data_IF_566925510656
#
_entry.id   IF_566925510656
#
_cell.length_a   1.000
_cell.length_b   1.000
_cell.length_c   1.000
_cell.angle_alpha   90.00
_cell.angle_beta   90.00
_cell.angle_gamma   90.00
#
_symmetry.space_group_name_H-M   'P 1'
#
loop_
_entity.id
_entity.type
_entity.pdbx_description
1 polymer ?
#
# COMPACT_ATOMS: atom_id res chain seq x y z
N UNK A 1 9.77 2.26 31.83
CA UNK A 1 10.24 0.60 31.47
C UNK A 1 11.96 0.85 31.53
N UNK A 2 11.92 0.13 32.65
CA UNK A 2 13.96 0.03 32.75
C UNK A 2 13.88 -1.49 32.53
N UNK A 3 14.96 -1.65 30.92
CA UNK A 3 15.35 -2.51 30.59
C UNK A 3 16.15 -3.38 31.39
N UNK A 4 15.73 -4.14 32.02
CA UNK A 4 16.94 -5.29 33.07
C UNK A 4 17.56 -5.97 32.32
N UNK A 5 18.99 -5.86 32.19
CA UNK A 5 19.33 -6.77 31.33
C UNK A 5 20.31 -7.50 32.27
N UNK A 6 20.11 -9.01 32.24
CA UNK A 6 21.01 -10.24 33.02
C UNK A 6 21.65 -11.07 32.20
N UNK A 7 23.35 -10.99 32.28
CA UNK A 7 24.21 -11.01 31.85
C UNK A 7 24.38 -12.43 31.29
N UNK A 8 23.34 -13.50 32.13
CA UNK A 8 23.30 -14.99 31.77
C UNK A 8 22.12 -15.60 31.70
N UNK A 9 22.10 -16.50 30.90
CA UNK A 9 20.56 -17.35 30.67
C UNK A 9 20.13 -17.58 31.95
N UNK A 10 18.70 -17.91 32.18
CA UNK A 10 18.49 -18.41 33.64
C UNK A 10 16.68 -18.96 33.09
N UNK A 11 16.48 -20.07 33.91
CA UNK A 11 15.39 -20.42 33.41
C UNK A 11 14.35 -19.26 34.29
N UNK A 12 13.06 -19.31 34.19
CA UNK A 12 12.19 -18.07 34.74
C UNK A 12 10.45 -18.82 35.51
N UNK A 13 10.51 -18.17 36.14
CA UNK A 13 9.08 -18.61 37.36
C UNK A 13 8.05 -17.90 36.43
N UNK A 14 6.39 -18.91 36.48
CA UNK A 14 5.49 -18.66 35.87
C UNK A 14 5.14 -17.31 37.33
N UNK A 15 5.03 -15.99 36.04
CA UNK A 15 4.26 -15.13 36.32
C UNK A 15 2.71 -15.01 36.52
N UNK A 16 1.99 -15.42 38.01
CA UNK A 16 1.25 -15.72 38.02
C UNK A 16 -0.22 -14.04 37.46
N UNK A 17 -1.01 -14.58 36.49
CA UNK A 17 -1.83 -13.43 35.78
C UNK A 17 -0.89 -12.40 35.51
N UNK A 18 0.30 -12.62 35.05
CA UNK A 18 1.33 -11.87 34.40
C UNK A 18 2.05 -10.45 35.48
N UNK A 19 2.16 -10.83 36.60
CA UNK A 19 2.36 -9.61 37.33
C UNK A 19 4.29 -10.28 37.83
N UNK A 20 4.46 -9.57 37.09
CA UNK A 20 6.41 -10.11 37.56
C UNK A 20 6.94 -10.22 39.14
N UNK A 21 5.75 -9.56 40.33
CA UNK A 21 5.89 -9.73 41.85
C UNK A 21 5.26 -11.41 42.17
N UNK A 22 4.23 -11.82 41.47
CA UNK A 22 4.00 -12.89 41.85
C UNK A 22 4.28 -14.16 41.55
N UNK A 23 5.48 -14.91 41.77
CA UNK A 23 5.88 -16.01 41.35
C UNK A 23 5.59 -17.00 41.69
N UNK A 24 4.88 -18.21 40.24
CA UNK A 24 4.82 -19.39 40.63
C UNK A 24 5.89 -20.07 40.90
N UNK A 25 5.86 -21.36 39.96
CA UNK A 25 6.74 -22.43 39.69
C UNK A 25 7.74 -22.14 38.50
N UNK A 26 8.64 -22.13 39.20
CA UNK A 26 10.26 -22.62 38.05
C UNK A 26 9.98 -23.04 36.60
N UNK A 27 9.94 -22.47 35.55
CA UNK A 27 10.05 -23.15 34.25
C UNK A 27 11.44 -22.85 33.75
N UNK A 28 11.73 -24.21 33.55
CA UNK A 28 13.19 -24.79 33.27
C UNK A 28 13.56 -24.33 31.42
N UNK A 29 14.15 -23.56 30.63
CA UNK A 29 13.92 -23.50 29.45
C UNK A 29 13.84 -25.04 28.69
N UNK A 30 12.90 -25.16 27.56
CA UNK A 30 12.74 -26.33 27.21
C UNK A 30 12.00 -25.76 26.03
N UNK A 31 11.64 -27.15 24.80
CA UNK A 31 10.58 -26.86 24.09
C UNK A 31 8.77 -27.06 24.41
N UNK A 32 8.27 -26.56 24.04
CA UNK A 32 6.74 -26.24 24.30
C UNK A 32 5.81 -27.26 24.60
N UNK A 33 6.13 -27.69 25.51
CA UNK A 33 5.17 -28.88 26.06
C UNK A 33 4.18 -29.27 25.43
N UNK A 34 2.72 -28.05 24.99
CA UNK A 34 1.86 -28.91 23.80
C UNK A 34 1.71 -29.00 22.89
N UNK A 35 3.37 -29.02 21.82
CA UNK A 35 4.09 -29.68 20.86
C UNK A 35 4.97 -30.58 21.27
N UNK A 36 4.93 -31.34 21.62
CA UNK A 36 6.01 -32.41 22.29
C UNK A 36 5.18 -33.23 22.97
N UNK A 37 5.82 -34.52 22.51
CA UNK A 37 5.68 -36.20 22.65
C UNK A 37 5.69 -36.20 24.15
N UNK A 38 4.98 -35.96 25.11
CA UNK A 38 5.46 -36.17 26.92
C UNK A 38 5.75 -35.56 27.30
N UNK A 39 7.09 -35.05 27.98
CA UNK A 39 7.61 -34.37 28.91
C UNK A 39 9.05 -33.83 27.63
N UNK A 40 8.98 -32.55 27.80
CA UNK A 40 10.53 -32.06 27.09
C UNK A 40 11.30 -31.85 27.87
N UNK A 41 12.38 -32.21 27.79
CA UNK A 41 14.17 -32.19 28.25
C UNK A 41 14.51 -30.73 28.34
N UNK A 42 14.60 -29.86 29.45
CA UNK A 42 15.62 -29.14 29.91
C UNK A 42 16.44 -28.94 28.84
N UNK A 43 16.54 -27.42 28.21
CA UNK A 43 17.47 -27.24 27.46
C UNK A 43 19.10 -27.26 27.78
N UNK A 44 19.81 -27.26 27.56
CA UNK A 44 21.34 -27.59 28.23
C UNK A 44 22.31 -26.41 27.78
N UNK A 45 22.55 -25.75 26.25
CA UNK A 45 23.48 -25.27 25.80
C UNK A 45 23.30 -23.45 26.14
N UNK A 46 23.67 -22.57 26.41
CA UNK A 46 23.66 -21.42 26.67
C UNK A 46 22.27 -20.84 26.89
N UNK A 47 21.87 -20.13 26.14
CA UNK A 47 20.26 -19.59 25.95
C UNK A 47 19.43 -20.68 26.15
N UNK A 48 19.90 -21.56 25.20
CA UNK A 48 18.41 -22.49 24.94
C UNK A 48 18.12 -22.04 23.34
N UNK A 49 18.24 -20.74 22.97
CA UNK A 49 17.90 -20.30 21.74
C UNK A 49 18.09 -21.17 20.52
N UNK A 50 19.14 -21.82 20.34
CA UNK A 50 19.85 -22.35 18.97
C UNK A 50 18.92 -24.10 19.51
N UNK A 51 18.72 -24.88 20.55
CA UNK A 51 18.23 -25.57 20.85
C UNK A 51 16.63 -25.64 20.12
N UNK A 52 16.22 -24.80 20.97
CA UNK A 52 14.81 -23.85 20.40
C UNK A 52 14.92 -24.22 18.64
N UNK A 53 15.61 -23.42 17.76
CA UNK A 53 15.61 -23.19 16.77
C UNK A 53 16.10 -24.53 15.67
N UNK A 54 16.79 -25.23 16.60
CA UNK A 54 16.86 -26.63 15.95
C UNK A 54 15.64 -27.70 16.22
N UNK A 55 14.91 -27.70 17.12
CA UNK A 55 13.62 -28.56 17.19
C UNK A 55 12.44 -28.00 16.70
N UNK A 56 12.48 -26.13 16.26
CA UNK A 56 11.73 -25.89 15.48
C UNK A 56 11.87 -26.18 13.66
N UNK A 57 13.13 -26.36 13.29
CA UNK A 57 13.76 -26.33 11.74
C UNK A 57 14.05 -28.36 12.06
N UNK A 58 13.53 -28.77 12.56
CA UNK A 58 13.72 -30.18 12.70
C UNK A 58 13.26 -30.84 11.58
N UNK A 59 13.80 -31.73 10.92
CA UNK A 59 12.73 -32.43 9.52
C UNK A 59 11.93 -33.39 10.39
N UNK A 60 11.57 -34.32 11.23
CA UNK A 60 10.79 -34.60 12.24
C UNK A 60 9.46 -33.93 12.29
N UNK A 61 9.80 -32.16 12.27
CA UNK A 61 8.77 -31.02 12.38
C UNK A 61 8.31 -31.05 10.97
N UNK A 62 7.09 -31.34 10.60
CA UNK A 62 6.46 -31.28 8.81
C UNK A 62 6.39 -29.42 8.89
N UNK A 63 5.76 -28.72 9.80
CA UNK A 63 5.31 -27.69 9.86
C UNK A 63 5.84 -26.42 9.30
N UNK A 64 7.54 -26.63 9.41
CA UNK A 64 8.51 -25.53 9.19
C UNK A 64 8.77 -25.14 8.12
N UNK A 65 8.85 -26.42 7.08
CA UNK A 65 9.11 -26.69 5.36
C UNK A 65 7.44 -26.16 5.03
N UNK A 66 6.61 -26.78 5.33
CA UNK A 66 5.25 -26.31 5.01
C UNK A 66 4.61 -24.89 4.91
N UNK A 67 4.97 -24.58 6.30
CA UNK A 67 4.98 -23.08 6.11
C UNK A 67 5.68 -22.33 5.35
N UNK A 68 6.96 -22.22 5.28
CA UNK A 68 8.02 -21.68 4.35
C UNK A 68 7.57 -22.21 2.90
N UNK A 69 7.58 -23.36 2.46
CA UNK A 69 7.36 -23.46 1.03
C UNK A 69 5.98 -22.53 1.01
N UNK A 70 5.29 -22.40 1.69
CA UNK A 70 3.55 -21.59 1.53
C UNK A 70 3.58 -20.16 1.34
N UNK A 71 4.51 -19.82 1.80
CA UNK A 71 5.15 -18.57 1.76
C UNK A 71 5.62 -18.17 0.66
N UNK A 72 6.43 -18.69 0.03
CA UNK A 72 7.44 -18.86 -1.08
C UNK A 72 6.43 -18.87 -2.46
N UNK A 73 5.14 -19.64 -2.25
CA UNK A 73 4.49 -20.04 -3.27
C UNK A 73 3.62 -18.95 -3.38
N UNK A 74 3.20 -18.80 -1.90
CA UNK A 74 2.07 -17.01 -2.08
C UNK A 74 2.78 -15.49 -3.02
N UNK A 75 4.18 -15.68 -2.33
CA UNK A 75 4.85 -14.92 -3.18
C UNK A 75 4.91 -15.33 -4.59
N UNK A 76 5.34 -16.01 -4.97
CA UNK A 76 4.98 -16.29 -6.94
C UNK A 76 3.57 -16.13 -7.07
N UNK A 77 2.64 -16.42 -6.23
CA UNK A 77 1.15 -17.39 -6.84
C UNK A 77 0.38 -16.09 -6.41
N UNK A 78 0.84 -15.22 -5.22
CA UNK A 78 -0.11 -14.06 -4.53
C UNK A 78 -1.16 -14.55 -3.71
N UNK A 79 -1.56 -15.88 -3.58
CA UNK A 79 -2.53 -16.42 -2.71
C UNK A 79 -1.78 -17.96 -2.64
N UNK A 80 -1.58 -17.89 -1.64
CA UNK A 80 -1.08 -19.63 -0.94
C UNK A 80 -1.76 -20.85 -0.92
N UNK A 81 -0.87 -21.96 -1.43
CA UNK A 81 -1.28 -23.07 -1.34
C UNK A 81 -2.58 -23.36 0.32
N UNK A 82 -1.63 -23.09 0.91
CA UNK A 82 -2.73 -22.67 2.59
C UNK A 82 -2.99 -21.11 2.15
N UNK A 83 -4.46 -20.39 2.18
CA UNK A 83 -4.77 -19.11 2.31
C UNK A 83 -4.56 -18.57 3.42
N UNK A 84 -4.22 -19.27 4.64
CA UNK A 84 -4.29 -18.88 6.01
C UNK A 84 -2.49 -18.96 6.19
N UNK A 85 -1.77 -18.13 5.93
CA UNK A 85 -0.17 -18.61 5.95
C UNK A 85 -0.24 -18.17 7.33
N UNK A 86 -0.34 -18.04 7.89
CA UNK A 86 0.06 -17.83 9.83
C UNK A 86 -0.61 -18.57 10.34
N UNK A 87 -1.79 -19.69 10.06
CA UNK A 87 -2.68 -20.81 11.07
C UNK A 87 -2.64 -21.37 9.91
N UNK A 88 -1.97 -22.72 10.40
CA UNK A 88 -1.74 -24.44 10.26
C UNK A 88 -3.10 -25.51 10.93
N UNK A 89 -3.24 -24.62 11.85
CA UNK A 89 -4.11 -25.34 12.81
C UNK A 89 -6.25 -26.05 12.23
N UNK A 90 -6.45 -26.10 12.95
CA UNK A 90 -8.08 -26.54 13.04
C UNK A 90 -8.69 -25.31 12.05
N UNK A 91 -8.46 -24.23 13.13
CA UNK A 91 -9.41 -23.34 13.09
C UNK A 91 -8.34 -22.29 10.94
N UNK A 92 -7.79 -23.04 10.45
CA UNK A 92 -6.74 -22.18 9.24
C UNK A 92 -7.48 -23.42 8.46
N UNK A 93 -7.54 -23.07 7.00
CA UNK A 93 -7.78 -23.31 5.89
C UNK A 93 -6.90 -24.69 5.31
N UNK A 94 -7.59 -25.80 4.87
CA UNK A 94 -6.74 -26.70 4.28
C UNK A 94 -5.92 -26.36 2.92
N UNK A 95 -4.85 -26.96 2.63
CA UNK A 95 -4.32 -26.59 1.55
C UNK A 95 -5.08 -27.00 0.45
N UNK A 96 -4.94 -26.40 -0.85
CA UNK A 96 -5.75 -26.57 -2.37
C UNK A 96 -5.12 -27.86 -2.92
N UNK A 97 -4.00 -28.03 -2.73
CA UNK A 97 -3.08 -29.10 -3.16
C UNK A 97 -2.24 -29.26 -2.14
N UNK A 98 -3.05 -30.45 -0.95
CA UNK A 98 -2.59 -31.04 0.09
C UNK A 98 -1.05 -31.93 -0.37
N UNK A 99 -0.68 -32.70 -1.32
CA UNK A 99 -0.04 -33.83 -2.00
C UNK A 99 1.56 -32.88 -2.19
N UNK A 100 0.77 -31.94 -3.21
CA UNK A 100 2.05 -30.89 -3.71
C UNK A 100 2.79 -30.43 -2.72
N UNK A 101 1.59 -29.49 -1.43
CA UNK A 101 2.51 -29.05 -0.83
C UNK A 101 3.68 -29.45 0.33
N UNK A 102 2.90 -30.99 0.43
CA UNK A 102 3.92 -32.20 1.02
C UNK A 102 4.85 -32.84 0.33
N UNK A 103 4.91 -33.11 -1.06
CA UNK A 103 6.36 -33.28 -1.77
C UNK A 103 6.62 -31.97 -1.85
N UNK A 104 6.61 -30.87 -2.24
CA UNK A 104 7.41 -29.43 -2.17
C UNK A 104 8.25 -29.42 -0.41
N UNK A 105 7.78 -29.55 0.47
CA UNK A 105 8.24 -29.44 1.66
C UNK A 105 9.29 -30.95 2.03
N UNK A 106 9.35 -31.99 1.74
CA UNK A 106 10.21 -32.57 1.41
C UNK A 106 11.30 -32.61 0.53
N UNK A 107 11.18 -32.34 -0.49
CA UNK A 107 12.03 -32.05 -1.56
C UNK A 107 12.58 -30.27 -1.25
N UNK A 108 12.02 -29.67 -0.34
CA UNK A 108 12.70 -28.42 0.46
C UNK A 108 13.92 -28.75 1.24
N UNK A 109 13.60 -29.74 2.02
CA UNK A 109 14.71 -30.46 3.10
C UNK A 109 15.37 -31.16 3.03
N UNK A 110 15.26 -31.66 1.54
CA UNK A 110 15.99 -32.95 0.80
C UNK A 110 16.99 -32.06 0.24
N UNK A 111 16.76 -30.89 -0.49
CA UNK A 111 17.26 -30.09 -1.05
C UNK A 111 18.59 -28.87 0.00
N UNK A 112 18.41 -29.58 1.39
CA UNK A 112 19.44 -28.90 1.65
C UNK A 112 18.56 -27.00 2.35
N UNK A 113 17.18 -27.13 2.72
CA UNK A 113 16.37 -25.75 2.86
C UNK A 113 16.86 -24.86 1.90
N UNK A 114 17.26 -24.62 0.68
CA UNK A 114 17.48 -23.81 -0.27
C UNK A 114 16.20 -22.86 -0.57
N UNK A 115 16.27 -21.34 -0.80
CA UNK A 115 15.10 -20.77 -1.08
C UNK A 115 15.41 -20.61 -2.34
N UNK A 116 16.71 -20.34 -2.90
CA UNK A 116 17.31 -20.46 -4.18
C UNK A 116 16.73 -21.24 -5.20
N UNK A 117 16.70 -22.96 -4.76
CA UNK A 117 16.52 -23.84 -5.37
C UNK A 117 15.12 -23.51 -5.58
N UNK A 118 14.36 -23.79 -4.04
CA UNK A 118 13.03 -23.96 -4.25
C UNK A 118 11.98 -23.18 -5.44
N UNK A 119 12.94 -21.90 -5.36
CA UNK A 119 12.03 -20.48 -6.15
C UNK A 119 12.67 -20.77 -8.07
N UNK A 120 13.62 -21.23 -8.52
CA UNK A 120 14.04 -21.87 -9.45
C UNK A 120 12.76 -23.26 -9.61
N UNK A 121 12.61 -24.41 -9.16
CA UNK A 121 11.40 -25.44 -9.05
C UNK A 121 10.47 -24.35 -9.54
N UNK A 122 9.87 -23.89 -8.69
CA UNK A 122 8.53 -23.00 -8.95
C UNK A 122 8.51 -22.29 -10.25
N UNK A 123 8.94 -21.79 -10.40
CA UNK A 123 9.59 -21.06 -11.68
C UNK A 123 9.42 -21.64 -12.75
N UNK A 124 9.94 -22.61 -12.92
CA UNK A 124 10.16 -23.89 -14.13
C UNK A 124 8.96 -24.83 -14.20
N UNK A 125 7.97 -24.71 -13.30
CA UNK A 125 6.77 -25.25 -13.59
C UNK A 125 6.23 -25.09 -14.48
N UNK A 126 5.50 -25.80 -14.90
CA UNK A 126 4.46 -25.39 -15.99
C UNK A 126 3.29 -24.86 -15.55
N UNK A 127 2.93 -24.70 -14.12
CA UNK A 127 2.06 -24.05 -13.34
C UNK A 127 2.69 -22.74 -13.28
N UNK A 128 3.41 -21.98 -13.13
CA UNK A 128 3.84 -20.93 -12.93
C UNK A 128 4.04 -20.05 -14.32
N UNK A 129 4.38 -20.82 -15.77
CA UNK A 129 4.79 -20.32 -16.63
C UNK A 129 3.53 -20.41 -17.57
N UNK A 130 2.25 -20.64 -16.94
CA UNK A 130 1.36 -20.44 -17.57
C UNK A 130 0.85 -18.40 -18.03
N UNK A 131 -0.11 -18.78 -19.15
CA UNK A 131 -0.64 -17.62 -19.25
C UNK A 131 -1.61 -16.88 -18.37
N UNK A 132 -1.32 -15.65 -18.27
CA UNK A 132 -2.38 -14.56 -17.52
C UNK A 132 -3.68 -14.08 -18.68
N UNK A 133 -3.50 -14.35 -19.72
CA UNK A 133 -4.53 -13.99 -21.06
C UNK A 133 -5.64 -15.08 -21.67
N UNK A 134 -6.55 -15.20 -20.67
CA UNK A 134 -7.35 -16.24 -20.71
C UNK A 134 -8.57 -15.64 -20.75
N UNK A 135 -9.78 -16.31 -21.92
CA UNK A 135 -11.02 -15.98 -22.10
C UNK A 135 -11.26 -17.59 -20.86
N UNK A 136 -12.25 -17.31 -20.01
CA UNK A 136 -13.22 -17.93 -19.17
C UNK A 136 -14.61 -18.09 -19.82
N UNK A 137 -14.92 -19.35 -20.40
CA UNK A 137 -16.45 -19.67 -20.33
C UNK A 137 -16.93 -19.44 -18.82
N UNK A 138 -18.54 -18.90 -19.01
CA UNK A 138 -19.48 -18.93 -17.49
C UNK A 138 -18.99 -19.97 -16.70
N UNK A 139 -19.26 -21.57 -17.27
CA UNK A 139 -18.73 -22.63 -15.99
C UNK A 139 -17.39 -22.50 -15.70
N UNK A 140 -16.53 -22.40 -16.48
CA UNK A 140 -15.40 -22.21 -15.74
C UNK A 140 -15.50 -21.01 -14.84
N UNK A 141 -15.72 -20.01 -14.41
CA UNK A 141 -15.73 -18.94 -13.63
C UNK A 141 -16.77 -19.71 -12.58
N UNK A 142 -17.69 -20.32 -12.28
CA UNK A 142 -18.37 -20.88 -11.26
C UNK A 142 -17.73 -21.75 -10.76
N UNK A 143 -16.57 -22.49 -11.39
CA UNK A 143 -16.35 -23.79 -10.99
C UNK A 143 -15.30 -23.59 -10.23
N UNK A 144 -14.28 -22.58 -10.35
CA UNK A 144 -13.09 -22.04 -9.80
C UNK A 144 -12.86 -20.27 -9.57
N UNK A 145 -13.62 -19.62 -9.27
CA UNK A 145 -14.03 -18.45 -9.35
C UNK A 145 -12.61 -17.71 -8.96
N UNK A 146 -12.25 -18.54 -8.08
CA UNK A 146 -10.19 -17.45 -7.58
C UNK A 146 -9.67 -18.30 -8.13
N UNK A 147 -9.02 -19.39 -8.89
CA UNK A 147 -8.57 -20.14 -9.45
C UNK A 147 -7.57 -20.61 -8.86
N UNK A 148 -8.19 -21.28 -7.72
CA UNK A 148 -7.41 -21.87 -6.85
C UNK A 148 -6.94 -23.15 -7.01
N UNK A 149 -7.73 -23.55 -8.73
CA UNK A 149 -6.85 -24.88 -8.87
C UNK A 149 -5.80 -24.47 -10.20
N UNK A 150 -5.16 -23.10 -10.33
CA UNK A 150 -4.33 -22.80 -11.07
C UNK A 150 -4.57 -23.08 -12.62
N UNK A 151 -5.69 -23.18 -13.22
CA UNK A 151 -5.91 -22.90 -14.42
C UNK A 151 -5.04 -21.96 -14.95
N UNK A 152 -4.88 -20.95 -14.83
CA UNK A 152 -4.21 -19.86 -15.91
C UNK A 152 -3.08 -18.99 -14.59
N UNK A 153 -2.52 -18.29 -15.01
CA UNK A 153 -1.43 -17.75 -14.23
C UNK A 153 -2.47 -15.96 -13.36
N UNK A 154 -2.42 -15.66 -12.58
CA UNK A 154 -3.19 -14.87 -12.00
C UNK A 154 -2.40 -13.72 -11.83
N UNK A 155 -3.23 -12.78 -12.87
CA UNK A 155 -2.51 -11.27 -12.59
C UNK A 155 -2.17 -10.56 -11.23
N UNK A 156 -1.20 -9.97 -11.06
CA UNK A 156 -0.49 -9.24 -9.84
C UNK A 156 0.15 -8.09 -10.02
N UNK A 157 -0.91 -7.53 -8.62
CA UNK A 157 -0.36 -5.98 -8.43
C UNK A 157 0.93 -6.26 -7.94
N UNK A 158 1.59 -4.91 -8.66
CA UNK A 158 3.34 -5.35 -7.40
C UNK A 158 2.97 -4.34 -6.32
N UNK A 159 3.83 -4.90 -5.36
CA UNK A 159 4.28 -4.10 -4.34
C UNK A 159 4.26 -2.58 -4.03
N UNK A 160 4.23 -1.90 -3.28
CA UNK A 160 4.88 -0.41 -3.32
C UNK A 160 6.11 -0.49 -3.54
N UNK A 161 7.06 -0.72 -3.32
CA UNK A 161 8.55 -1.37 -3.34
C UNK A 161 8.99 -1.48 -4.26
N UNK A 162 8.23 -2.88 -5.13
CA UNK A 162 8.61 -3.42 -6.23
C UNK A 162 8.05 -2.14 -7.69
N UNK A 163 6.90 -1.85 -7.37
CA UNK A 163 6.25 -0.58 -8.09
C UNK A 163 7.09 0.66 -7.95
N UNK A 164 7.77 1.24 -7.19
CA UNK A 164 8.87 2.25 -7.50
C UNK A 164 10.29 2.15 -7.51
N UNK A 165 10.52 0.61 -7.82
CA UNK A 165 11.87 -0.03 -8.45
C UNK A 165 11.98 0.00 -9.25
N UNK A 166 10.22 -0.84 -10.37
CA UNK A 166 9.97 -0.55 -12.01
C UNK A 166 10.32 1.07 -12.64
N UNK A 167 9.63 1.91 -11.36
CA UNK A 167 9.51 3.38 -11.70
C UNK A 167 10.79 4.02 -11.86
N UNK A 168 12.03 3.39 -10.84
CA UNK A 168 12.93 4.09 -11.19
C UNK A 168 14.03 2.88 -12.15
N UNK A 169 14.07 1.66 -12.69
CA UNK A 169 14.29 1.03 -13.46
C UNK A 169 14.14 1.25 -15.41
N UNK A 170 12.72 1.82 -15.17
CA UNK A 170 12.61 2.73 -16.53
C UNK A 170 13.12 4.07 -16.90
N UNK A 171 13.19 4.89 -15.52
CA UNK A 171 14.04 6.29 -15.48
C UNK A 171 15.48 6.11 -15.84
N UNK A 172 15.83 4.69 -16.08
CA UNK A 172 17.54 4.66 -15.61
C UNK A 172 18.13 4.92 -15.06
N UNK A 173 17.91 5.43 -13.58
CA UNK A 173 18.58 6.35 -12.65
C UNK A 173 18.17 4.87 -11.05
N UNK A 174 17.95 3.34 -10.97
CA UNK A 174 18.23 2.82 -10.02
C UNK A 174 19.31 2.43 -9.93
N UNK A 175 19.67 2.45 -8.26
CA UNK A 175 20.87 2.07 -8.01
C UNK A 175 20.27 0.71 -7.02
N UNK A 176 21.30 -0.44 -8.15
CA UNK A 176 21.39 -1.92 -7.57
C UNK A 176 22.31 -2.21 -6.76
N UNK A 177 23.04 -1.48 -5.91
CA UNK A 177 24.17 -1.99 -4.86
C UNK A 177 23.45 -2.47 -3.57
N UNK A 178 23.98 -3.60 -3.28
CA UNK A 178 23.20 -4.48 -2.65
C UNK A 178 23.65 -4.51 -1.16
N UNK A 179 24.45 -3.15 -0.74
CA UNK A 179 25.38 -2.79 0.11
C UNK A 179 24.92 -1.80 0.52
N UNK A 180 25.40 -0.83 1.68
CA UNK A 180 25.56 0.58 2.32
C UNK A 180 24.31 0.90 3.09
N UNK A 181 24.13 2.04 3.70
CA UNK A 181 23.14 2.58 4.19
C UNK A 181 21.69 2.59 3.77
N UNK A 182 20.49 2.62 4.45
CA UNK A 182 19.38 2.49 4.38
C UNK A 182 19.01 3.80 4.22
N UNK A 183 17.79 5.07 3.29
CA UNK A 183 17.22 5.87 3.39
C UNK A 183 16.07 6.34 3.28
N UNK A 184 15.47 7.63 3.52
CA UNK A 184 14.13 7.57 3.54
C UNK A 184 13.31 7.48 1.97
N UNK A 185 12.58 6.85 1.86
CA UNK A 185 11.65 6.50 0.26
C UNK A 185 11.19 7.87 -0.01
N UNK A 186 10.65 8.95 0.70
CA UNK A 186 10.11 9.87 0.74
C UNK A 186 11.19 11.12 0.10
N UNK A 187 12.54 10.67 0.17
CA UNK A 187 13.48 11.64 -0.17
C UNK A 187 13.54 11.64 -1.84
N UNK A 188 13.49 11.97 -2.37
CA UNK A 188 13.22 12.24 -4.15
C UNK A 188 15.07 11.72 -4.53
N UNK A 189 15.70 12.35 -3.68
CA UNK A 189 17.10 11.91 -4.00
C UNK A 189 17.40 10.02 -3.72
N UNK A 190 16.44 9.47 -3.52
CA UNK A 190 16.71 8.12 -2.82
C UNK A 190 16.80 7.03 -3.66
N UNK A 191 17.44 6.71 -4.95
CA UNK A 191 17.78 5.87 -6.07
C UNK A 191 18.18 4.49 -5.56
N UNK A 192 17.53 4.15 -4.41
CA UNK A 192 18.25 2.49 -3.92
C UNK A 192 16.71 1.49 -4.15
N UNK A 193 17.21 0.39 -4.58
CA UNK A 193 16.48 -0.58 -4.47
C UNK A 193 14.87 -0.25 -3.08
N UNK A 194 13.74 -0.01 -3.12
CA UNK A 194 12.89 -0.25 -1.83
C UNK A 194 13.10 -1.27 -0.68
N UNK A 195 13.50 -2.22 -0.78
CA UNK A 195 14.12 -3.03 0.15
C UNK A 195 15.40 -2.34 1.28
N UNK A 196 15.63 -1.11 0.79
CA UNK A 196 16.88 -0.55 1.59
C UNK A 196 16.55 0.38 1.81
N UNK A 197 15.26 0.67 1.77
CA UNK A 197 14.07 2.16 2.48
C UNK A 197 14.37 1.71 3.81
N UNK A 198 14.43 2.77 4.76
CA UNK A 198 14.33 2.84 6.39
C UNK A 198 12.66 2.79 6.72
N UNK A 199 12.33 1.86 7.44
CA UNK A 199 11.03 1.55 7.98
C UNK A 199 10.73 2.51 9.47
N UNK A 200 10.03 3.71 9.45
CA UNK A 200 10.02 4.12 10.61
C UNK A 200 8.62 3.47 11.33
N UNK A 201 8.35 3.05 12.43
CA UNK A 201 7.31 2.51 13.89
C UNK A 201 7.04 3.66 13.88
N UNK A 202 6.75 4.89 13.56
CA UNK A 202 6.14 6.34 14.26
C UNK A 202 5.57 7.16 13.12
N UNK A 203 6.64 7.21 12.06
CA UNK A 203 5.89 8.15 10.78
C UNK A 203 6.77 6.81 9.27
N UNK A 204 5.20 6.02 9.46
CA UNK A 204 5.86 5.43 8.45
C UNK A 204 5.56 6.14 6.39
N UNK A 205 6.09 5.96 5.45
CA UNK A 205 5.96 7.09 4.41
C UNK A 205 4.27 7.01 4.25
N UNK A 206 3.81 8.36 3.68
CA UNK A 206 2.65 8.31 2.96
C UNK A 206 3.08 7.54 1.45
N UNK A 207 3.57 7.18 0.96
CA UNK A 207 4.02 6.08 0.03
C UNK A 207 3.29 5.31 0.05
N UNK A 208 4.65 4.21 1.12
CA UNK A 208 4.18 3.27 2.07
C UNK A 208 2.88 2.97 1.95
N UNK A 209 2.23 3.77 2.90
CA UNK A 209 0.98 3.90 3.56
C UNK A 209 -0.11 3.82 2.30
N UNK A 210 -0.36 4.87 1.39
CA UNK A 210 -1.18 4.84 0.11
C UNK A 210 -0.88 3.15 -0.99
N UNK A 211 -0.02 2.65 -0.93
CA UNK A 211 -0.01 1.35 -1.31
C UNK A 211 -0.28 0.37 -0.63
N UNK A 212 -0.63 0.51 0.87
CA UNK A 212 -0.79 -1.08 1.59
C UNK A 212 0.13 -1.76 2.00
N UNK A 213 1.49 -0.64 2.43
CA UNK A 213 2.51 -1.90 3.51
C UNK A 213 1.69 -1.79 4.64
N UNK A 214 2.08 -3.17 5.15
CA UNK A 214 1.62 -3.52 6.46
C UNK A 214 1.87 -2.79 7.65
N UNK A 215 1.03 -2.35 8.43
CA UNK A 215 1.65 -1.47 9.88
C UNK A 215 2.79 -2.52 10.49
N UNK A 216 4.39 -1.49 10.56
CA UNK A 216 5.45 -2.15 11.20
C UNK A 216 5.30 -2.51 12.75
N UNK A 217 4.24 -2.05 13.31
CA UNK A 217 4.45 -2.21 14.49
C UNK A 217 3.09 -3.68 15.11
N UNK A 218 2.66 -4.33 13.85
CA UNK A 218 1.95 -5.52 14.09
C UNK A 218 2.55 -6.60 13.47
N UNK A 219 1.97 -7.59 13.50
CA UNK A 219 2.25 -8.86 12.20
C UNK A 219 1.20 -8.64 11.53
N UNK A 220 1.82 -9.07 10.23
CA UNK A 220 0.91 -8.91 8.99
C UNK A 220 1.67 -10.61 7.97
N UNK A 221 0.04 -11.28 8.16
CA UNK A 221 0.66 -12.53 7.14
C UNK A 221 0.79 -12.30 5.75
N UNK A 222 0.10 -10.77 5.86
CA UNK A 222 -0.15 -11.31 3.93
C UNK A 222 -0.33 -10.12 4.11
N UNK A 223 0.07 -9.07 2.65
CA UNK A 223 -0.63 -7.54 2.53
C UNK A 223 -1.42 -7.24 1.47
N UNK A 224 -2.12 -6.85 2.45
CA UNK A 224 -3.99 -6.61 1.80
C UNK A 224 -3.46 -5.30 0.55
N UNK A 225 -4.54 -5.67 -0.11
CA UNK A 225 -4.68 -5.07 -2.07
C UNK A 225 -5.81 -4.96 -1.61
N UNK A 226 -5.64 -3.09 -1.90
CA UNK A 226 -6.65 -2.12 -2.31
C UNK A 226 -6.84 -1.71 -3.67
N UNK A 227 -7.53 -1.33 -4.35
CA UNK A 227 -7.17 -0.55 -5.51
C UNK A 227 -8.18 0.98 -5.34
N UNK A 228 -7.19 2.26 -4.43
CA UNK A 228 -8.52 2.89 -4.51
C UNK A 228 -8.14 4.20 -5.76
N UNK A 229 -8.89 5.35 -5.86
CA UNK A 229 -8.82 6.33 -6.24
C UNK A 229 -7.20 7.37 -6.08
N UNK A 230 -7.43 7.52 -4.65
CA UNK A 230 -6.31 8.11 -4.34
C UNK A 230 -5.11 7.92 -4.95
N UNK A 231 -4.64 6.37 -5.25
CA UNK A 231 -3.16 5.79 -5.77
C UNK A 231 -3.08 6.12 -6.67
N UNK A 232 -4.31 6.41 -7.95
CA UNK A 232 -4.10 7.22 -9.31
C UNK A 232 -3.64 8.58 -9.02
N UNK A 233 -4.15 9.25 -7.97
CA UNK A 233 -4.27 9.85 -8.18
C UNK A 233 -2.72 10.46 -7.70
N UNK A 234 -2.07 10.18 -6.87
CA UNK A 234 -0.75 9.79 -6.44
C UNK A 234 -0.19 9.78 -7.33
N UNK A 235 -0.38 8.60 -8.87
CA UNK A 235 0.61 8.67 -9.57
C UNK A 235 0.45 9.96 -10.85
N UNK A 236 -0.82 10.69 -11.14
CA UNK A 236 -0.58 11.86 -11.51
C UNK A 236 -0.13 12.90 -11.31
N UNK A 237 0.33 12.96 -9.42
CA UNK A 237 0.26 14.09 -9.02
C UNK A 237 1.48 14.11 -8.42
N UNK A 238 2.42 12.95 -8.56
CA UNK A 238 3.74 12.62 -7.69
C UNK A 238 4.68 13.55 -8.62
N UNK A 239 5.38 14.35 -7.70
CA UNK A 239 7.06 14.86 -8.42
C UNK A 239 7.75 13.64 -8.69
N UNK A 240 8.16 12.19 -8.02
CA UNK A 240 8.72 11.38 -8.53
C UNK A 240 8.52 10.73 -9.36
N UNK A 241 6.75 10.34 -9.41
CA UNK A 241 6.42 9.77 -10.81
C UNK A 241 6.65 10.68 -12.69
N UNK A 242 6.64 12.04 -12.28
CA UNK A 242 6.67 13.47 -13.02
C UNK A 242 8.18 13.11 -13.34
N UNK A 243 9.02 13.15 -12.47
CA UNK A 243 10.80 13.13 -12.47
C UNK A 243 10.91 12.01 -13.52
N UNK A 244 10.73 10.58 -13.08
CA UNK A 244 10.67 9.39 -14.17
C UNK A 244 10.39 8.84 -14.79
N UNK A 245 8.91 9.36 -15.49
CA UNK A 245 8.37 9.85 -16.76
C UNK A 245 9.40 11.19 -18.24
N UNK A 246 10.14 11.99 -17.17
CA UNK A 246 10.62 12.84 -18.14
C UNK A 246 11.94 11.84 -18.45
N UNK A 247 12.68 11.48 -17.23
CA UNK A 247 13.91 10.57 -17.47
C UNK A 247 14.06 9.94 -18.47
N UNK A 248 12.72 8.42 -18.68
CA UNK A 248 12.13 7.76 -19.58
C UNK A 248 12.18 8.69 -20.99
N UNK A 249 11.68 9.56 -20.57
CA UNK A 249 11.13 10.67 -22.37
C UNK A 249 12.94 10.48 -22.95
N UNK A 250 13.53 11.15 -21.96
CA UNK A 250 15.22 11.63 -22.30
C UNK A 250 15.90 10.50 -22.74
N UNK A 251 16.03 9.43 -22.27
CA UNK A 251 16.25 8.39 -22.90
C UNK A 251 15.94 7.61 -24.21
N UNK A 252 15.18 8.22 -24.81
CA UNK A 252 14.76 7.96 -26.13
C UNK A 252 14.66 9.09 -27.07
N UNK A 253 15.59 10.19 -26.65
CA UNK A 253 15.86 11.02 -27.56
C UNK A 253 16.29 10.90 -28.62
N UNK A 254 16.30 12.01 -29.59
CA UNK A 254 16.19 11.42 -30.96
C UNK A 254 16.11 10.81 -31.93
N UNK A 255 15.80 9.78 -31.67
CA UNK A 255 14.74 8.57 -32.08
C UNK A 255 13.46 9.07 -33.16
N UNK A 256 12.93 8.36 -34.27
CA UNK A 256 11.58 8.22 -34.98
C UNK A 256 10.49 7.67 -34.00
N UNK A 257 9.41 8.72 -34.16
CA UNK A 257 8.46 8.45 -33.42
C UNK A 257 7.74 7.13 -33.28
N UNK A 258 8.11 6.48 -34.70
CA UNK A 258 7.64 4.66 -34.32
C UNK A 258 8.92 4.20 -33.64
N UNK A 259 10.42 3.83 -33.65
CA UNK A 259 11.09 3.50 -32.98
C UNK A 259 10.93 4.27 -31.92
N UNK A 260 10.39 5.24 -31.28
CA UNK A 260 10.32 5.51 -29.70
C UNK A 260 9.22 4.75 -29.27
N UNK A 261 7.99 4.81 -29.82
CA UNK A 261 7.00 4.03 -29.53
C UNK A 261 7.57 2.59 -28.96
N UNK A 262 8.16 2.02 -30.07
CA UNK A 262 8.18 0.69 -29.89
C UNK A 262 9.30 0.15 -28.67
N UNK A 263 10.40 1.25 -28.86
CA UNK A 263 11.17 0.75 -27.53
C UNK A 263 10.81 0.94 -26.23
N UNK A 264 9.67 2.08 -26.36
CA UNK A 264 8.70 1.88 -24.70
C UNK A 264 8.15 0.67 -24.40
N UNK A 265 7.38 0.47 -25.71
CA UNK A 265 6.78 -0.72 -25.19
C UNK A 265 7.79 -2.03 -25.10
N UNK A 266 9.11 -2.38 -25.65
CA UNK A 266 9.63 -3.22 -25.07
C UNK A 266 10.62 -2.98 -23.99
N UNK A 267 10.66 -1.51 -23.44
CA UNK A 267 11.37 -1.53 -22.03
C UNK A 267 10.38 -1.85 -21.16
N UNK A 268 8.89 -1.47 -20.98
CA UNK A 268 8.15 -1.44 -20.14
C UNK A 268 7.08 -3.01 -19.68
N UNK A 269 6.91 -2.58 -21.44
CA UNK A 269 6.13 -4.25 -21.08
C UNK A 269 6.97 -5.71 -22.03
N UNK A 270 7.95 -5.54 -22.53
CA UNK A 270 8.94 -6.84 -22.86
C UNK A 270 8.19 -7.32 -23.98
N UNK A 271 7.82 -6.64 -24.73
CA UNK A 271 6.89 -7.25 -25.89
C UNK A 271 6.72 -5.87 -26.71
N UNK A 272 6.43 -6.18 -28.13
CA UNK A 272 6.27 -5.20 -29.28
C UNK A 272 4.71 -4.31 -29.08
N UNK A 273 4.47 -3.09 -29.61
CA UNK A 273 3.19 -2.70 -29.09
C UNK A 273 2.23 -3.69 -30.56
N UNK A 274 0.76 -4.03 -30.17
CA UNK A 274 -0.03 -4.14 -31.38
C UNK A 274 -0.08 -2.92 -31.89
N UNK A 275 -1.00 -3.20 -33.00
CA UNK A 275 -1.29 -2.33 -34.08
C UNK A 275 -2.31 -0.95 -34.17
N UNK A 276 -3.14 -1.74 -33.06
CA UNK A 276 -4.06 -0.29 -32.38
C UNK A 276 -2.56 0.48 -31.45
N UNK A 277 -2.14 -0.05 -30.52
CA UNK A 277 -1.11 0.83 -28.99
C UNK A 277 -0.48 1.45 -29.57
N UNK A 278 -0.03 0.65 -31.46
CA UNK A 278 1.18 1.86 -32.09
C UNK A 278 0.91 3.33 -32.54
N UNK A 279 -0.63 2.75 -33.33
CA UNK A 279 -1.65 4.04 -33.83
C UNK A 279 -1.25 5.04 -32.43
N UNK A 280 -2.12 4.71 -31.52
CA UNK A 280 -2.41 5.36 -30.58
C UNK A 280 -1.27 6.14 -29.75
N UNK A 281 -0.20 5.39 -30.06
CA UNK A 281 1.20 6.42 -29.76
C UNK A 281 1.59 7.31 -30.44
N UNK A 282 1.81 6.90 -31.53
CA UNK A 282 1.67 8.11 -33.01
C UNK A 282 1.03 8.87 -33.08
N UNK A 283 -0.32 8.68 -32.71
CA UNK A 283 -1.54 10.12 -32.59
C UNK A 283 -1.15 11.16 -31.56
N UNK A 284 -0.52 10.53 -30.74
CA UNK A 284 -0.02 11.58 -29.00
C UNK A 284 1.01 11.85 -29.58
N UNK A 285 1.56 11.38 -30.38
CA UNK A 285 3.04 12.09 -30.59
C UNK A 285 2.83 13.60 -31.70
N UNK A 286 2.06 13.19 -32.21
CA UNK A 286 1.61 13.79 -33.70
C UNK A 286 1.25 15.46 -32.89
N UNK A 287 -0.02 14.98 -31.94
CA UNK A 287 -1.08 16.00 -31.58
C UNK A 287 -0.02 16.84 -30.12
N UNK A 288 0.99 16.15 -29.96
CA UNK A 288 1.77 17.11 -28.55
C UNK A 288 3.17 17.48 -29.67
N UNK A 289 3.62 17.34 -30.86
CA UNK A 289 4.46 17.92 -31.44
C UNK A 289 3.94 19.96 -32.32
N UNK A 290 2.48 20.13 -32.21
CA UNK A 290 2.02 21.01 -32.23
C UNK A 290 1.90 21.89 -30.82
N UNK A 291 1.64 21.82 -29.91
CA UNK A 291 1.96 22.01 -28.76
C UNK A 291 3.38 22.96 -28.22
N UNK A 292 4.33 23.11 -29.18
CA UNK A 292 5.42 23.81 -28.64
C UNK A 292 5.48 25.38 -29.04
N UNK A 293 4.39 26.06 -29.03
CA UNK A 293 4.15 27.44 -28.68
C UNK A 293 4.10 27.65 -26.97
N UNK A 294 4.24 28.07 -26.47
CA UNK A 294 3.98 28.15 -24.76
C UNK A 294 2.77 29.07 -24.74
N UNK A 295 1.82 28.17 -24.61
CA UNK A 295 0.13 28.43 -23.92
C UNK A 295 0.42 27.87 -22.33
N UNK A 296 0.44 29.12 -21.28
CA UNK A 296 0.52 29.13 -19.82
C UNK A 296 -0.04 27.51 -19.78
N UNK A 297 0.43 26.25 -18.89
CA UNK A 297 -0.47 25.38 -18.52
C UNK A 297 -1.62 25.81 -18.56
N UNK A 298 -2.53 25.18 -19.25
CA UNK A 298 -4.01 25.35 -18.50
C UNK A 298 -4.48 23.76 -18.39
N UNK A 299 -4.01 23.81 -16.94
CA UNK A 299 -4.17 22.64 -16.34
C UNK A 299 -5.74 22.30 -16.43
N UNK A 300 -6.32 21.28 -16.98
CA UNK A 300 -7.43 20.60 -17.76
C UNK A 300 -7.98 20.14 -16.09
N UNK A 301 -7.84 20.77 -15.28
CA UNK A 301 -9.11 20.13 -14.54
C UNK A 301 -10.29 20.51 -14.50
N UNK A 302 -11.17 19.66 -14.59
CA UNK A 302 -12.99 20.20 -14.25
C UNK A 302 -12.73 21.52 -13.51
N UNK A 303 -12.87 22.68 -14.07
CA UNK A 303 -12.65 23.69 -13.04
C UNK A 303 -14.64 24.00 -12.92
N UNK A 304 -14.63 24.28 -11.67
CA UNK A 304 -16.33 24.34 -11.21
C UNK A 304 -16.21 26.00 -11.50
N UNK A 305 -17.16 26.13 -13.06
CA UNK A 305 -17.07 27.32 -13.17
C UNK A 305 -18.59 28.45 -12.87
N UNK A 306 -18.83 27.88 -11.58
CA UNK A 306 -20.09 28.98 -11.58
C UNK A 306 -21.27 28.20 -10.71
N UNK A 307 -21.77 26.86 -11.06
CA UNK A 307 -22.73 26.27 -10.51
C UNK A 307 -22.97 25.56 -9.18
N UNK A 308 -23.54 24.94 -8.52
CA UNK A 308 -23.56 24.09 -7.23
C UNK A 308 -23.63 22.41 -7.62
N UNK A 309 -23.21 21.47 -7.82
CA UNK A 309 -23.08 19.85 -7.60
C UNK A 309 -23.97 19.56 -6.87
N UNK A 310 -25.41 19.14 -7.35
CA UNK A 310 -26.59 18.75 -6.09
C UNK A 310 -26.49 17.38 -6.44
N UNK A 311 -26.05 16.48 -4.84
CA UNK A 311 -26.17 15.21 -4.76
C UNK A 311 -27.46 15.02 -4.10
N UNK A 312 -28.44 14.31 -5.03
CA UNK A 312 -30.02 13.39 -4.50
C UNK A 312 -29.69 12.30 -3.58
N UNK A 313 -29.21 12.59 -2.60
CA UNK A 313 -28.76 11.43 -1.45
C UNK A 313 -30.16 11.46 -0.63
N UNK A 314 -31.07 10.17 -0.75
CA UNK A 314 -31.84 10.20 0.23
C UNK A 314 -32.18 9.66 1.52
N UNK A 315 -31.22 9.83 2.11
CA UNK A 315 -31.17 9.54 3.59
C UNK A 315 -29.42 9.68 4.07
N UNK A 316 -29.22 10.88 4.10
CA UNK A 316 -27.99 11.18 4.86
C UNK A 316 -28.20 11.20 6.56
N UNK A 317 -28.57 10.80 7.17
CA UNK A 317 -28.20 10.61 8.77
C UNK A 317 -27.66 11.97 9.65
N UNK A 318 -28.11 11.38 10.93
CA UNK A 318 -27.39 12.85 11.67
C UNK A 318 -25.59 12.50 11.72
N UNK A 319 -25.25 11.07 11.07
CA UNK A 319 -23.87 11.09 11.21
C UNK A 319 -23.49 10.32 10.16
N UNK A 320 -22.55 11.27 9.69
CA UNK A 320 -21.91 11.52 8.08
C UNK A 320 -20.29 11.82 7.71
N UNK A 321 -19.74 11.59 6.44
CA UNK A 321 -18.54 12.12 6.31
C UNK A 321 -18.49 13.15 4.64
N UNK A 322 -17.80 13.39 4.59
CA UNK A 322 -17.47 14.18 3.45
C UNK A 322 -16.30 14.30 2.94
N UNK A 323 -15.89 13.82 1.84
CA UNK A 323 -14.36 13.42 1.08
C UNK A 323 -14.25 14.24 -0.33
N UNK A 324 -13.07 15.20 -0.56
CA UNK A 324 -12.95 15.97 -1.48
C UNK A 324 -11.40 16.45 -1.19
N UNK A 325 -11.05 16.11 -2.98
CA UNK A 325 -9.86 17.10 -3.17
C UNK A 325 -10.08 18.68 -3.49
N UNK A 326 -9.60 19.52 -2.72
CA UNK A 326 -9.65 20.62 -3.36
C UNK A 326 -8.21 21.60 -3.74
N UNK A 327 -8.12 21.93 -4.74
CA UNK A 327 -6.69 22.82 -5.33
C UNK A 327 -7.47 24.24 -5.69
N UNK A 328 -7.09 25.03 -4.46
CA UNK A 328 -7.52 25.89 -4.64
C UNK A 328 -6.35 27.12 -5.60
N UNK A 329 -6.66 27.39 -6.81
CA UNK A 329 -5.90 28.20 -7.42
C UNK A 329 -5.73 29.41 -7.36
N UNK A 330 -6.80 30.61 -6.66
CA UNK A 330 -7.10 31.75 -5.99
C UNK A 330 -6.17 32.26 -4.81
N UNK A 331 -4.95 33.64 -4.80
CA UNK A 331 -4.49 33.96 -3.79
C UNK A 331 -5.09 34.37 -2.70
N UNK A 332 -5.13 33.34 -1.44
CA UNK A 332 -6.24 33.34 -0.16
C UNK A 332 -6.40 34.96 -0.26
N UNK A 333 -5.59 35.88 -0.19
CA UNK A 333 -6.09 37.23 0.34
C UNK A 333 -7.30 38.08 -1.03
N UNK A 334 -7.40 37.17 -2.20
CA UNK A 334 -8.44 37.85 -3.30
C UNK A 334 -9.79 37.61 -2.99
N UNK A 335 -10.24 36.41 -2.16
CA UNK A 335 -11.41 36.10 -1.66
C UNK A 335 -11.73 37.51 -0.43
N UNK A 336 -12.88 38.21 -0.50
CA UNK A 336 -13.17 39.13 0.25
C UNK A 336 -13.99 38.56 1.65
N UNK A 337 -14.55 37.05 1.22
CA UNK A 337 -15.53 36.45 2.12
C UNK A 337 -15.12 35.07 1.86
N UNK A 338 -15.80 33.78 2.89
CA UNK A 338 -15.60 32.46 2.68
C UNK A 338 -15.78 31.91 1.20
N UNK A 339 -15.02 31.07 0.41
CA UNK A 339 -15.54 30.31 -0.48
C UNK A 339 -15.80 28.74 -0.15
N UNK A 340 -17.30 28.36 -0.57
CA UNK A 340 -17.93 26.73 0.04
C UNK A 340 -17.83 25.97 -0.86
N UNK A 341 -16.72 24.79 -0.69
CA UNK A 341 -17.02 23.62 -1.37
C UNK A 341 -18.10 22.16 -1.35
N UNK A 342 -18.59 22.35 0.26
CA UNK A 342 -19.43 21.64 0.30
C UNK A 342 -20.77 22.33 1.20
N UNK A 343 -21.85 22.08 1.15
CA UNK A 343 -22.88 22.66 1.87
C UNK A 343 -24.21 21.35 1.74
N UNK A 344 -24.50 21.22 3.01
CA UNK A 344 -25.55 20.67 3.74
C UNK A 344 -27.04 21.45 4.21
N UNK A 345 -27.64 22.64 3.33
CA UNK A 345 -28.53 23.75 3.83
C UNK A 345 -28.97 24.31 2.61
N UNK A 346 -30.49 24.52 2.98
CA UNK A 346 -31.15 24.71 1.58
C UNK A 346 -30.55 25.98 1.10
N UNK A 347 -30.62 25.68 -0.25
CA UNK A 347 -29.82 26.31 -1.67
C UNK A 347 -30.22 27.83 -1.82
N UNK A 348 -29.51 28.72 -1.70
CA UNK A 348 -29.84 30.06 -2.09
C UNK A 348 -29.98 30.67 -0.60
N UNK A 349 -30.61 30.05 0.42
CA UNK A 349 -30.38 30.78 2.04
C UNK A 349 -29.44 31.42 2.11
N UNK A 350 -29.47 33.08 2.87
CA UNK A 350 -28.47 33.30 3.48
C UNK A 350 -28.44 32.74 4.69
N UNK A 351 -27.26 32.25 5.73
CA UNK A 351 -27.47 31.79 6.52
C UNK A 351 -27.96 30.62 6.70
N UNK A 352 -28.26 29.62 5.37
CA UNK A 352 -29.10 28.19 5.96
C UNK A 352 -28.51 27.44 7.39
N UNK A 353 -29.47 27.16 7.83
CA UNK A 353 -28.97 25.73 8.84
C UNK A 353 -28.41 24.95 8.30
N UNK A 354 -27.04 23.99 8.86
CA UNK A 354 -26.86 23.22 7.94
C UNK A 354 -25.17 23.32 8.12
N UNK A 355 -24.49 21.97 7.70
CA UNK A 355 -23.23 21.57 7.55
C UNK A 355 -22.19 22.30 6.35
N UNK A 356 -21.88 23.19 6.37
CA UNK A 356 -21.10 24.34 5.57
C UNK A 356 -19.71 24.27 5.69
N UNK A 357 -18.84 23.77 4.78
CA UNK A 357 -17.30 23.30 4.66
C UNK A 357 -16.37 24.53 3.22
N UNK A 358 -15.73 25.09 3.84
CA UNK A 358 -15.21 25.94 2.71
C UNK A 358 -13.81 26.97 3.21
N UNK A 359 -13.20 27.35 2.56
CA UNK A 359 -11.93 27.94 2.65
C UNK A 359 -11.87 29.53 3.00
N UNK A 360 -11.63 30.00 4.18
CA UNK A 360 -11.60 31.45 4.78
C UNK A 360 -11.36 32.45 3.68
N UNK A 361 -12.09 33.37 3.76
CA UNK A 361 -11.33 34.81 2.94
C UNK A 361 -10.60 35.66 4.04
N UNK A 362 -10.56 36.94 3.31
CA UNK A 362 -10.14 38.10 4.12
C UNK A 362 -10.82 39.06 5.18
N UNK A 363 -11.95 38.34 5.50
CA UNK A 363 -12.95 39.42 6.33
C UNK A 363 -12.79 38.95 7.83
N UNK A 364 -12.15 38.17 7.68
CA UNK A 364 -11.80 37.59 9.41
C UNK A 364 -10.14 37.81 9.17
N UNK A 365 -9.15 38.86 10.23
CA UNK A 365 -8.04 38.99 10.32
C UNK A 365 -7.33 37.56 10.50
N UNK A 366 -6.16 37.45 9.88
CA UNK A 366 -5.26 36.11 10.22
C UNK A 366 -6.02 35.17 9.82
N UNK A 367 -7.14 34.74 9.23
CA UNK A 367 -8.04 33.49 8.69
C UNK A 367 -7.70 33.08 7.07
N UNK A 368 -7.85 34.36 6.40
CA UNK A 368 -6.96 33.78 4.88
C UNK A 368 -6.64 32.09 4.71
N UNK A 369 -7.09 31.89 4.18
CA UNK A 369 -6.62 30.03 3.01
C UNK A 369 -6.80 29.58 4.49
N UNK A 370 -7.38 29.51 5.02
CA UNK A 370 -7.20 28.41 6.30
C UNK A 370 -8.90 27.36 6.06
N UNK A 371 -9.20 26.05 6.29
CA UNK A 371 -10.63 25.69 6.46
C UNK A 371 -11.29 26.33 7.14
N UNK A 372 -12.71 26.36 6.61
CA UNK A 372 -13.64 27.53 7.31
C UNK A 372 -14.79 26.14 7.56
N UNK A 373 -15.28 26.03 9.09
CA UNK A 373 -16.54 25.49 8.74
C UNK A 373 -17.93 26.34 9.85
N UNK A 374 -18.69 26.31 9.37
CA UNK A 374 -20.33 26.94 10.08
C UNK A 374 -21.53 25.69 9.92
N UNK A 375 -21.91 25.23 10.84
CA UNK A 375 -23.44 25.02 11.00
C UNK A 375 -24.77 25.82 10.98
N UNK A 376 -24.66 26.69 10.89
CA UNK A 376 -25.80 27.67 10.40
C UNK A 376 -26.71 27.87 11.89
N UNK A 377 -25.54 28.02 12.92
CA UNK A 377 -26.12 27.96 14.47
C UNK A 377 -26.93 29.18 14.43
N UNK A 378 -27.51 29.60 15.87
CA UNK A 378 -27.80 30.71 16.42
C UNK A 378 -26.95 31.59 17.03
N UNK A 379 -25.86 30.75 17.26
CA UNK A 379 -24.93 31.35 17.80
C UNK A 379 -23.62 32.17 16.94
N UNK A 380 -23.56 31.41 15.81
CA UNK A 380 -22.92 31.99 14.82
C UNK A 380 -21.42 31.65 14.76
N UNK A 381 -21.22 30.45 15.30
CA UNK A 381 -19.61 30.08 15.94
C UNK A 381 -19.64 30.03 14.72
N UNK A 382 -17.92 29.45 14.18
CA UNK A 382 -17.38 29.30 12.73
C UNK A 382 -16.02 28.64 13.50
N UNK A 383 -15.82 27.22 13.02
CA UNK A 383 -14.15 26.95 13.39
C UNK A 383 -13.87 27.15 12.01
N UNK A 384 -12.27 27.02 12.33
CA UNK A 384 -11.11 27.65 11.37
C UNK A 384 -9.91 26.51 11.75
N UNK A 385 -9.62 26.40 11.06
CA UNK A 385 -8.17 25.45 10.81
C UNK A 385 -6.65 25.97 10.85
N UNK A 386 -5.77 25.22 11.58
CA UNK A 386 -4.82 26.02 11.98
C UNK A 386 -3.65 26.43 10.81
N UNK A 387 -3.69 24.80 9.45
CA UNK A 387 -3.01 25.06 8.49
C UNK A 387 -3.24 26.58 7.18
N UNK A 388 -2.46 26.89 6.84
CA UNK A 388 -2.78 27.66 5.71
C UNK A 388 -2.66 26.89 4.52
N UNK A 389 -4.09 26.85 3.99
CA UNK A 389 -3.60 26.05 2.56
C UNK A 389 -3.12 27.29 1.27
N UNK A 390 -2.05 26.61 0.86
CA UNK A 390 -0.69 27.37 -0.08
C UNK A 390 -1.99 27.21 -1.64
N UNK A 391 -1.71 28.24 -2.36
CA UNK A 391 -2.56 28.50 -3.42
C UNK A 391 -1.62 27.25 -4.35
N UNK A 392 -2.43 26.95 -5.63
CA UNK A 392 -2.21 26.04 -6.47
C UNK A 392 -1.49 24.90 -5.96
N UNK A 393 -1.86 24.08 -4.56
CA UNK A 393 -1.71 22.84 -3.91
C UNK A 393 -3.26 22.26 -3.99
N UNK A 394 -2.60 20.92 -4.22
CA UNK A 394 -3.69 19.69 -3.98
C UNK A 394 -3.79 19.33 -2.38
N UNK A 395 -5.30 19.15 -1.87
CA UNK A 395 -5.30 19.23 -0.91
C UNK A 395 -6.43 18.12 -0.05
N UNK A 396 -6.59 17.21 0.65
CA UNK A 396 -7.44 16.34 0.95
C UNK A 396 -8.29 16.69 1.72
N UNK A 397 -9.57 17.00 2.06
CA UNK A 397 -10.53 17.94 3.07
C UNK A 397 -11.28 16.53 3.41
N UNK A 398 -11.29 16.18 4.60
CA UNK A 398 -12.40 15.43 5.13
C UNK A 398 -13.27 15.57 6.54
N UNK A 399 -14.40 16.01 6.25
CA UNK A 399 -15.49 16.23 7.43
C UNK A 399 -16.16 15.03 7.69
N UNK A 400 -15.97 14.85 8.96
CA UNK A 400 -16.67 14.25 9.70
C UNK A 400 -17.53 14.40 10.75
N UNK A 401 -19.08 14.30 10.65
CA UNK A 401 -19.88 14.19 11.50
C UNK A 401 -20.53 13.10 12.00
N UNK A 402 -20.73 12.95 13.57
CA UNK A 402 -20.60 11.66 14.25
C UNK A 402 -21.85 12.82 15.14
N UNK A 403 -23.41 12.30 14.96
CA UNK A 403 -24.22 13.18 15.82
C UNK A 403 -24.49 14.34 16.07
N UNK A 404 -23.52 15.29 17.00
CA UNK A 404 -23.20 16.44 17.86
C UNK A 404 -21.85 17.31 17.37
N UNK A 405 -21.18 15.94 17.24
CA UNK A 405 -19.50 16.36 16.85
C UNK A 405 -19.33 16.34 15.54
N UNK A 406 -18.04 17.47 15.18
CA UNK A 406 -17.78 17.46 14.09
C UNK A 406 -16.41 17.89 13.96
N UNK A 407 -15.27 16.70 13.06
CA UNK A 407 -14.21 16.67 13.13
C UNK A 407 -13.84 17.46 11.51
N UNK A 408 -12.85 18.06 11.49
CA UNK A 408 -12.29 18.76 9.61
C UNK A 408 -11.19 18.17 9.98
N UNK A 409 -10.11 17.29 8.83
CA UNK A 409 -8.83 16.86 8.51
C UNK A 409 -8.82 17.19 7.07
N UNK A 410 -7.40 17.82 7.19
CA UNK A 410 -6.59 18.48 6.30
C UNK A 410 -5.23 17.60 5.99
N UNK A 411 -5.23 17.01 4.78
CA UNK A 411 -4.37 16.02 4.12
C UNK A 411 -4.27 14.84 5.55
N UNK A 412 -5.21 14.63 6.06
CA UNK A 412 -4.70 13.59 7.15
C UNK A 412 -5.28 14.12 8.49
#
# INVERSE_FOLDING_TARGET
MKIVYYPKPRDLNVFIRGNAANLGELVPRRFVRVLSDGQPEPFQNGSGRLELAQKIANRENPLTARVMVNRIWQHHFGEGLVDTPSNYGKTGSLPSHPELLDDLAVWFMDEGWSMKKLHRLIMLSATYQQTSRVELTEAQKKQDPNNRLLSYFNRRRLEAEIYRDALLAAGNNLDARQTGPSGDIDDPTFQRRGIYATVSRHKLSTFLQSYDFPDPAIHAARRSKTTTPLQQLFVLNSPFVRQQAQQLATRLEGESSEKRVNDVYRLLFSREPTQAELQIGLKFLEEGGSAGEQESEVEQIPTFAGKRMKADVKELGDSYSVELWVKNQIPNEQRIITGYFFSRGKDSAAKAAGDHLGIAGKYRPNRAGRLFFYNGDLKRDSLFGTTVIQPGTWNHVVLVRDQKQIAVYLNG
#
